data_IF_116611980875
#
_entry.id   IF_116611980875
#
_cell.length_a   1.000
_cell.length_b   1.000
_cell.length_c   1.000
_cell.angle_alpha   90.00
_cell.angle_beta   90.00
_cell.angle_gamma   90.00
#
_symmetry.space_group_name_H-M   'P 1'
#
loop_
_entity.id
_entity.type
_entity.pdbx_description
1 polymer ?
#
# COMPACT_ATOMS: atom_id res chain seq x y z
N UNK A 1 34.33 7.44 7.63
CA UNK A 1 33.59 7.30 8.37
C UNK A 1 32.19 6.16 8.05
N UNK A 2 32.46 5.13 9.04
CA UNK A 2 31.58 4.10 9.49
C UNK A 2 29.89 4.45 8.81
N UNK A 3 29.36 3.29 7.27
CA UNK A 3 28.32 3.29 7.44
C UNK A 3 27.60 3.02 8.25
N UNK A 4 26.06 3.88 8.42
CA UNK A 4 24.85 2.91 9.13
C UNK A 4 24.62 1.97 8.67
N UNK A 5 24.19 0.47 9.74
CA UNK A 5 23.87 -0.59 9.96
C UNK A 5 22.24 -0.53 9.76
N UNK A 6 21.67 -0.55 8.69
CA UNK A 6 20.32 -0.64 9.07
C UNK A 6 19.22 -2.09 8.84
N UNK A 7 18.78 -2.54 9.76
CA UNK A 7 17.94 -3.56 8.96
C UNK A 7 16.28 -2.76 8.61
N UNK A 8 16.19 -3.53 7.22
CA UNK A 8 15.04 -3.31 6.88
C UNK A 8 14.18 -4.65 7.12
N UNK A 9 12.64 -4.83 8.01
CA UNK A 9 12.47 -5.82 8.07
C UNK A 9 10.35 -6.12 6.94
N UNK A 10 10.55 -6.28 6.36
CA UNK A 10 9.39 -6.23 5.40
C UNK A 10 8.35 -7.23 6.01
N UNK A 11 6.85 -7.18 5.56
CA UNK A 11 5.98 -8.34 5.46
C UNK A 11 6.73 -9.56 4.12
N UNK A 12 6.91 -8.88 3.05
CA UNK A 12 6.92 -9.46 1.54
C UNK A 12 7.49 -8.66 0.84
N UNK A 13 8.33 -9.26 -0.21
CA UNK A 13 9.07 -8.41 -1.50
C UNK A 13 7.60 -8.44 -2.53
N UNK A 14 7.08 -6.85 -2.55
CA UNK A 14 6.52 -7.00 -3.88
C UNK A 14 6.59 -5.90 -4.71
N UNK A 15 5.80 -5.21 -5.77
CA UNK A 15 6.29 -3.83 -6.75
C UNK A 15 6.32 -3.16 -5.78
N UNK A 16 5.34 -2.81 -4.81
CA UNK A 16 5.46 -1.58 -4.04
C UNK A 16 6.60 -1.50 -2.94
N UNK A 17 7.00 -2.72 -2.52
CA UNK A 17 8.27 -2.86 -1.54
C UNK A 17 9.19 -2.69 -2.21
N UNK A 18 9.67 -3.25 -3.73
CA UNK A 18 10.82 -2.53 -4.91
C UNK A 18 10.59 -0.63 -4.62
N UNK A 19 9.92 -0.49 -4.81
CA UNK A 19 9.60 1.20 -5.42
C UNK A 19 10.00 2.16 -3.66
N UNK A 20 9.61 1.01 -3.01
CA UNK A 20 9.98 1.60 -1.21
C UNK A 20 11.33 2.07 -0.91
N UNK A 21 12.04 0.61 -1.29
CA UNK A 21 13.49 -0.16 -1.21
C UNK A 21 13.80 0.59 -1.77
N UNK A 22 13.70 1.19 -3.35
CA UNK A 22 14.79 1.68 -3.95
C UNK A 22 14.86 3.58 -3.85
N UNK A 23 13.55 3.84 -3.79
CA UNK A 23 14.07 5.50 -3.01
C UNK A 23 14.47 5.37 -1.76
N UNK A 24 14.34 4.38 -0.39
CA UNK A 24 15.30 4.66 0.75
C UNK A 24 16.84 4.22 0.28
N UNK A 25 16.87 3.42 -0.61
CA UNK A 25 18.31 2.77 -0.78
C UNK A 25 19.38 4.53 -1.98
N UNK A 26 18.17 4.73 -2.59
CA UNK A 26 19.13 5.77 -3.58
C UNK A 26 18.99 7.23 -3.13
N UNK A 27 18.34 7.26 -1.81
CA UNK A 27 18.09 8.38 -0.74
C UNK A 27 19.45 8.61 0.26
N UNK A 28 19.59 7.08 0.78
CA UNK A 28 20.48 7.06 1.67
C UNK A 28 21.92 6.81 1.02
N UNK A 29 22.34 6.58 -0.50
CA UNK A 29 23.41 6.94 -1.39
C UNK A 29 24.58 6.94 -0.76
N UNK A 30 24.57 5.88 -0.40
CA UNK A 30 26.09 4.31 -0.06
C UNK A 30 26.15 4.68 1.14
N UNK A 31 25.75 5.90 2.33
CA UNK A 31 25.47 6.29 3.59
C UNK A 31 25.21 4.64 4.52
N UNK A 32 24.59 4.30 4.41
CA UNK A 32 23.51 2.82 4.47
C UNK A 32 24.08 2.12 4.40
N UNK A 33 24.18 0.67 5.26
CA UNK A 33 24.59 -0.80 5.21
C UNK A 33 23.78 -1.67 5.25
N UNK A 34 22.62 -1.92 3.97
CA UNK A 34 21.38 -2.05 4.74
C UNK A 34 21.49 -3.86 4.20
N UNK A 35 20.13 -4.53 4.99
CA UNK A 35 20.22 -5.71 5.22
C UNK A 35 18.59 -5.95 5.51
N UNK A 36 18.51 -6.89 4.41
CA UNK A 36 16.68 -6.69 4.08
C UNK A 36 16.58 -8.71 4.80
N UNK A 37 15.34 -8.54 5.68
CA UNK A 37 14.42 -9.52 6.54
C UNK A 37 13.43 -9.60 5.97
N UNK A 38 12.84 -10.65 5.93
CA UNK A 38 10.68 -10.85 5.39
C UNK A 38 10.00 -11.64 6.40
N UNK A 39 9.30 -10.88 7.26
CA UNK A 39 8.88 -11.43 8.39
C UNK A 39 7.15 -12.43 7.67
N UNK A 40 6.94 -12.50 6.52
CA UNK A 40 5.67 -12.81 5.94
C UNK A 40 4.48 -13.03 6.59
N UNK A 41 4.32 -11.83 7.38
CA UNK A 41 2.80 -11.29 8.49
C UNK A 41 3.06 -12.58 9.20
N UNK A 42 4.21 -13.25 9.71
CA UNK A 42 4.14 -13.95 11.20
C UNK A 42 4.80 -13.68 12.11
N UNK A 43 4.00 -13.37 13.20
CA UNK A 43 4.67 -13.19 14.46
C UNK A 43 5.69 -13.27 14.83
N UNK A 44 5.53 -15.08 14.12
CA UNK A 44 7.12 -15.72 15.31
C UNK A 44 8.38 -15.38 14.65
N UNK A 45 8.14 -15.13 13.31
CA UNK A 45 9.21 -14.23 12.42
C UNK A 45 10.26 -13.11 12.75
N UNK A 46 9.01 -12.14 13.21
CA UNK A 46 9.01 -11.07 14.15
C UNK A 46 9.89 -11.15 14.80
N UNK A 47 9.42 -11.90 15.88
CA UNK A 47 9.62 -12.12 17.08
C UNK A 47 11.17 -12.43 17.06
N UNK A 48 11.60 -13.28 16.55
CA UNK A 48 12.75 -14.20 15.76
C UNK A 48 13.87 -13.16 15.54
N UNK A 49 13.00 -12.50 14.48
CA UNK A 49 14.23 -11.72 13.27
C UNK A 49 14.69 -10.15 14.71
N UNK A 50 13.97 -9.91 15.79
CA UNK A 50 14.63 -8.70 16.49
C UNK A 50 15.23 -9.23 17.29
N UNK A 51 14.95 -10.60 17.94
CA UNK A 51 15.64 -10.85 19.20
C UNK A 51 17.24 -11.39 18.57
N UNK A 52 17.46 -11.99 17.08
CA UNK A 52 18.85 -12.38 16.31
C UNK A 52 19.17 -11.11 16.64
N UNK A 53 18.90 -9.73 16.38
CA UNK A 53 19.73 -8.79 15.46
C UNK A 53 19.35 -7.44 16.93
N UNK A 54 19.21 -7.73 17.55
CA UNK A 54 19.09 -6.69 19.09
C UNK A 54 20.58 -6.14 19.12
N UNK A 55 21.09 -5.00 18.88
CA UNK A 55 22.19 -4.53 19.31
C UNK A 55 23.15 -4.52 17.79
N UNK A 56 22.61 -4.75 16.96
CA UNK A 56 23.72 -5.29 15.68
C UNK A 56 23.35 -4.15 14.72
N UNK A 57 22.14 -3.30 15.33
CA UNK A 57 22.09 -2.09 13.83
C UNK A 57 21.84 -1.22 14.65
N UNK A 58 21.86 0.33 14.09
CA UNK A 58 21.87 1.50 14.53
C UNK A 58 20.61 2.07 13.83
N UNK A 59 19.53 1.03 13.06
CA UNK A 59 18.31 1.67 12.64
C UNK A 59 17.46 0.07 12.45
N UNK A 60 16.05 -0.03 12.78
CA UNK A 60 15.63 -0.68 12.50
C UNK A 60 14.03 -0.35 11.77
N UNK A 61 13.93 -0.33 10.62
CA UNK A 61 12.74 -0.13 10.13
C UNK A 61 11.61 -1.54 9.78
N UNK A 62 10.59 -1.23 9.96
CA UNK A 62 9.54 -2.31 10.00
C UNK A 62 8.27 -2.23 9.53
N UNK A 63 7.84 -2.74 8.63
CA UNK A 63 6.43 -2.91 7.83
C UNK A 63 5.80 -3.56 9.14
N UNK A 64 4.98 -3.27 10.13
CA UNK A 64 3.78 -4.01 10.83
C UNK A 64 2.70 -4.91 10.13
N UNK A 65 3.14 -5.49 9.28
CA UNK A 65 1.54 -6.08 8.72
C UNK A 65 1.44 -7.46 9.00
N UNK A 66 0.69 -7.88 10.31
CA UNK A 66 0.18 -8.51 10.94
C UNK A 66 -1.12 -8.70 11.20
N UNK A 67 -1.84 -10.29 11.03
CA UNK A 67 -3.52 -10.56 11.07
C UNK A 67 -3.85 -9.63 12.27
N UNK A 68 -5.04 -8.66 12.29
CA UNK A 68 -5.18 -7.43 12.97
C UNK A 68 -5.93 -8.09 14.51
N UNK A 69 -6.26 -9.59 14.99
CA UNK A 69 -6.77 -10.13 15.67
C UNK A 69 -6.17 -9.37 17.18
N UNK A 70 -6.45 -9.12 18.29
CA UNK A 70 -5.82 -8.86 19.14
C UNK A 70 -4.67 -8.87 20.48
N UNK A 71 -4.78 -10.49 20.01
CA UNK A 71 -3.79 -11.30 20.41
C UNK A 71 -2.54 -11.04 19.57
N UNK A 72 -3.02 -11.14 18.28
CA UNK A 72 -1.22 -10.83 17.46
C UNK A 72 -0.88 -9.38 17.35
N UNK A 73 -2.13 -8.52 17.43
CA UNK A 73 -1.23 -7.14 17.95
C UNK A 73 -0.78 -7.03 19.27
N UNK A 74 -1.24 -7.52 20.13
CA UNK A 74 -0.65 -7.75 21.69
C UNK A 74 0.95 -7.77 21.25
N UNK A 75 1.05 -8.77 20.68
CA UNK A 75 2.38 -9.69 20.44
C UNK A 75 3.41 -8.75 19.87
N UNK A 76 2.52 -8.13 18.37
CA UNK A 76 3.41 -7.12 17.74
C UNK A 76 4.22 -5.95 18.80
N UNK A 77 2.80 -5.26 19.51
CA UNK A 77 3.76 -4.69 19.99
C UNK A 77 4.46 -4.57 21.23
N UNK A 78 4.43 -5.72 21.72
CA UNK A 78 5.54 -6.20 22.93
C UNK A 78 7.20 -6.26 22.15
N UNK A 79 6.77 -6.51 21.07
CA UNK A 79 8.34 -7.49 20.29
C UNK A 79 8.72 -6.13 19.41
N UNK A 80 8.07 -5.08 19.28
CA UNK A 80 8.44 -3.54 18.53
C UNK A 80 8.80 -2.57 20.01
N UNK A 81 8.58 -2.74 21.00
CA UNK A 81 9.20 -1.79 22.27
C UNK A 81 10.16 -2.82 22.64
N UNK A 82 10.97 -3.61 22.21
CA UNK A 82 12.50 -3.77 22.43
C UNK A 82 13.56 -3.41 21.95
N UNK A 83 13.13 -2.77 20.53
CA UNK A 83 13.71 -1.95 19.77
C UNK A 83 13.91 -0.41 20.70
N UNK A 84 15.42 0.22 20.88
CA UNK A 84 15.04 1.56 21.84
C UNK A 84 14.52 2.44 20.44
N UNK A 85 13.55 3.16 20.82
CA UNK A 85 12.84 4.51 20.16
C UNK A 85 13.17 4.94 19.30
N UNK A 86 14.04 5.74 19.75
CA UNK A 86 15.59 5.99 18.65
C UNK A 86 15.94 5.28 17.59
N UNK A 87 16.18 4.46 17.65
CA UNK A 87 16.66 3.58 16.55
C UNK A 87 15.39 2.71 15.47
N UNK A 88 13.80 2.38 16.16
CA UNK A 88 12.86 2.25 15.50
C UNK A 88 12.19 3.13 14.50
N UNK A 89 11.75 2.76 13.37
CA UNK A 89 10.96 3.37 12.73
C UNK A 89 9.80 2.22 11.74
N UNK A 90 8.84 2.84 12.21
CA UNK A 90 7.58 2.00 11.56
C UNK A 90 6.77 2.50 10.27
N UNK A 91 6.89 1.46 9.49
CA UNK A 91 6.68 1.81 7.70
C UNK A 91 5.47 1.09 7.77
N UNK A 92 4.56 2.03 6.58
CA UNK A 92 3.33 1.99 6.09
C UNK A 92 2.08 1.51 6.77
N UNK A 93 2.17 1.41 7.98
CA UNK A 93 1.19 0.85 8.65
C UNK A 93 1.72 1.38 10.06
N UNK A 94 0.60 2.75 10.66
CA UNK A 94 0.99 3.50 11.93
C UNK A 94 0.15 2.36 12.98
N UNK A 95 0.95 2.63 13.98
CA UNK A 95 0.58 1.63 15.52
C UNK A 95 0.42 2.54 16.38
N UNK A 96 -1.56 2.89 16.31
CA UNK A 96 -1.37 4.20 17.67
C UNK A 96 -1.11 3.65 19.09
N UNK A 97 -1.12 2.43 19.33
CA UNK A 97 -1.00 2.03 20.68
C UNK A 97 0.26 1.44 21.16
N UNK A 98 1.52 2.13 19.83
CA UNK A 98 2.89 1.71 20.53
C UNK A 98 3.39 3.20 20.92
N UNK A 99 3.86 3.24 22.18
CA UNK A 99 4.03 4.28 22.50
C UNK A 99 5.46 4.90 22.33
N UNK A 100 6.04 6.46 22.39
CA UNK A 100 7.23 6.83 22.11
C UNK A 100 7.77 7.72 21.04
N UNK A 101 8.97 8.17 20.90
CA UNK A 101 9.29 9.14 20.10
C UNK A 101 10.23 7.97 19.21
N UNK A 102 9.30 7.19 18.26
CA UNK A 102 9.86 6.34 17.50
C UNK A 102 9.44 7.01 15.67
N UNK A 103 10.15 6.82 14.92
CA UNK A 103 9.82 7.10 13.58
C UNK A 103 8.65 6.20 12.96
N UNK A 104 7.84 7.41 12.52
CA UNK A 104 6.54 6.69 11.30
C UNK A 104 6.76 7.83 10.05
N UNK A 105 6.25 6.66 8.90
CA UNK A 105 5.98 6.86 7.86
C UNK A 105 5.04 5.55 7.02
N UNK A 106 3.67 6.13 7.19
CA UNK A 106 2.56 5.61 6.91
C UNK A 106 1.49 5.81 5.92
N UNK A 107 0.53 5.31 5.53
CA UNK A 107 -0.87 5.43 4.80
C UNK A 107 -1.69 4.99 6.04
N UNK A 108 -3.08 5.58 5.72
CA UNK A 108 -4.40 5.26 6.46
C UNK A 108 -4.96 4.31 5.88
N UNK A 109 -5.00 3.21 6.33
CA UNK A 109 -6.39 2.45 5.54
C UNK A 109 -7.59 2.50 5.70
N UNK A 110 -7.83 3.15 6.72
CA UNK A 110 -9.43 3.33 7.01
C UNK A 110 -9.84 5.05 6.36
N UNK A 111 -8.71 5.84 5.76
CA UNK A 111 -9.64 6.73 5.21
C UNK A 111 -8.97 7.32 3.41
N UNK A 112 -7.90 7.18 3.35
CA UNK A 112 -7.23 7.04 1.96
C UNK A 112 -8.02 6.53 0.90
N UNK A 113 -8.47 5.76 0.39
CA UNK A 113 -9.01 5.09 -0.53
C UNK A 113 -10.15 6.18 -0.56
N UNK A 114 -10.68 7.05 0.09
CA UNK A 114 -11.75 7.47 -0.12
C UNK A 114 -11.77 8.92 -0.12
N UNK A 115 -10.44 9.76 -0.11
CA UNK A 115 -9.45 10.35 -0.41
C UNK A 115 -9.02 10.84 -2.25
N UNK A 116 -8.58 9.62 -2.66
CA UNK A 116 -8.22 9.18 -3.89
C UNK A 116 -9.55 9.13 -4.69
N UNK A 117 -10.31 8.64 -4.25
CA UNK A 117 -11.82 8.27 -4.80
C UNK A 117 -12.12 9.89 -5.50
N UNK A 118 -12.36 10.54 -4.26
CA UNK A 118 -12.69 12.00 -4.31
C UNK A 118 -11.86 12.94 -5.36
N UNK A 119 -10.77 12.34 -5.58
CA UNK A 119 -9.87 13.05 -6.95
C UNK A 119 -10.79 12.95 -7.96
N UNK A 120 -11.30 11.62 -8.77
CA UNK A 120 -11.87 11.16 -9.72
C UNK A 120 -13.36 11.23 -9.53
N UNK A 121 -13.80 12.19 -8.11
CA UNK A 121 -15.71 12.49 -7.78
C UNK A 121 -16.22 12.59 -9.57
N UNK A 122 -16.01 14.45 -10.10
CA UNK A 122 -16.96 14.29 -11.19
C UNK A 122 -17.04 13.55 -12.40
N UNK A 123 -16.34 12.32 -12.58
CA UNK A 123 -16.75 11.40 -13.67
C UNK A 123 -16.93 10.29 -12.76
N UNK A 124 -16.78 9.91 -11.98
CA UNK A 124 -17.30 8.69 -11.36
C UNK A 124 -18.85 9.14 -10.97
N UNK A 125 -19.35 10.08 -10.85
CA UNK A 125 -20.39 10.69 -10.47
C UNK A 125 -21.92 10.39 -11.52
N UNK A 126 -21.05 10.22 -13.09
CA UNK A 126 -21.62 10.05 -14.27
C UNK A 126 -21.83 8.81 -14.82
N UNK A 127 -20.77 7.63 -14.18
CA UNK A 127 -20.91 5.95 -14.27
C UNK A 127 -22.45 5.15 -13.52
N UNK A 128 -22.72 4.17 -14.77
CA UNK A 128 -24.17 3.93 -13.96
C UNK A 128 -23.62 2.92 -12.73
N UNK A 129 -22.37 1.96 -13.11
CA UNK A 129 -21.88 1.61 -11.79
C UNK A 129 -20.35 1.89 -11.39
N UNK A 130 -19.81 1.60 -9.67
CA UNK A 130 -18.59 0.94 -9.39
C UNK A 130 -18.57 -0.07 -9.36
N UNK A 131 -18.29 -1.18 -9.82
CA UNK A 131 -17.55 -2.22 -9.99
C UNK A 131 -16.39 -2.26 -8.90
N UNK A 132 -16.99 -2.88 -7.44
CA UNK A 132 -14.98 -3.06 -6.84
C UNK A 132 -14.69 -4.63 -5.97
N UNK A 133 -13.69 -4.87 -6.99
CA UNK A 133 -13.19 -6.28 -7.30
C UNK A 133 -11.93 -5.78 -5.74
N UNK A 134 -12.59 -6.68 -4.33
CA UNK A 134 -11.98 -6.98 -2.89
C UNK A 134 -10.80 -8.27 -2.61
N UNK A 135 -9.58 -8.01 -2.13
CA UNK A 135 -9.40 -9.32 -2.04
C UNK A 135 -9.20 -9.40 -0.51
N UNK A 136 -9.87 -10.86 -0.67
CA UNK A 136 -10.51 -11.44 1.05
C UNK A 136 -9.01 -11.40 1.91
N UNK A 137 -7.85 -11.91 1.16
CA UNK A 137 -6.54 -12.36 1.83
C UNK A 137 -5.97 -11.18 2.65
N UNK A 138 -6.03 -9.93 1.66
CA UNK A 138 -5.39 -8.48 2.02
C UNK A 138 -5.89 -8.12 4.00
N UNK A 139 -4.85 -7.93 4.64
CA UNK A 139 -4.81 -7.86 5.73
C UNK A 139 -6.39 -6.74 6.15
N UNK A 140 -5.91 -5.24 5.52
CA UNK A 140 -6.58 -4.28 5.41
C UNK A 140 -8.39 -4.29 4.27
N UNK A 141 -8.61 -5.02 4.07
CA UNK A 141 -10.01 -5.03 2.92
C UNK A 141 -11.05 -4.55 3.39
N UNK A 142 -11.35 -4.98 4.79
CA UNK A 142 -12.19 -4.32 5.25
C UNK A 142 -12.26 -2.67 5.53
N UNK A 143 -11.33 -2.34 6.12
CA UNK A 143 -11.30 -0.68 6.42
C UNK A 143 -11.38 0.12 4.72
N UNK A 144 -10.21 -0.68 3.58
CA UNK A 144 -10.66 -0.49 2.45
C UNK A 144 -11.82 -0.27 2.21
N UNK A 145 -12.16 -1.11 1.91
CA UNK A 145 -13.43 -1.46 1.31
C UNK A 145 -15.31 -0.30 2.00
N UNK A 146 -14.47 -0.21 3.53
CA UNK A 146 -15.55 0.39 4.17
C UNK A 146 -15.32 1.99 3.63
N UNK A 147 -14.01 2.61 3.34
CA UNK A 147 -13.80 3.79 3.09
C UNK A 147 -14.28 3.70 1.68
N UNK A 148 -14.37 2.94 0.28
CA UNK A 148 -14.88 3.01 -0.92
C UNK A 148 -16.40 3.23 -0.54
N UNK A 149 -17.28 2.27 0.41
CA UNK A 149 -18.64 1.81 0.02
C UNK A 149 -19.12 3.55 1.33
N UNK A 150 -18.02 4.11 1.91
CA UNK A 150 -18.68 5.41 2.34
C UNK A 150 -18.52 6.55 1.25
N UNK A 151 -17.36 6.47 0.55
CA UNK A 151 -17.36 7.36 -0.66
C UNK A 151 -18.46 7.34 -1.42
N UNK A 152 -18.99 6.20 -2.01
CA UNK A 152 -19.79 5.63 -3.11
C UNK A 152 -21.19 6.37 -2.31
N UNK A 153 -21.20 6.04 -1.08
CA UNK A 153 -22.96 6.20 -0.90
C UNK A 153 -23.13 8.39 -0.44
N UNK A 154 -21.92 8.62 -0.22
CA UNK A 154 -22.37 10.13 0.02
C UNK A 154 -22.33 10.98 -1.30
N UNK A 155 -21.66 10.28 -2.35
CA UNK A 155 -21.94 10.83 -3.77
C UNK A 155 -22.72 10.29 -4.20
N UNK A 156 -23.59 9.59 -3.87
CA UNK A 156 -24.38 8.85 -4.44
C UNK A 156 -24.25 8.15 -5.87
N UNK A 157 -23.05 7.14 -5.77
CA UNK A 157 -22.64 6.38 -6.84
C UNK A 157 -22.96 5.01 -6.99
N UNK A 158 -23.43 4.05 -7.46
CA UNK A 158 -24.53 2.81 -7.46
C UNK A 158 -22.90 2.22 -7.47
N UNK A 159 -22.56 1.36 -6.67
CA UNK A 159 -21.36 0.06 -6.10
C UNK A 159 -21.82 -1.17 -5.80
N UNK A 160 -21.19 -2.16 -6.46
CA UNK A 160 -21.29 -3.53 -6.34
C UNK A 160 -19.79 -4.09 -5.56
N UNK A 161 -19.16 -5.12 -4.82
CA UNK A 161 -18.82 -5.94 -4.41
C UNK A 161 -18.65 -7.06 -5.01
N UNK A 162 -17.26 -7.59 -5.23
CA UNK A 162 -17.36 -9.00 -5.75
C UNK A 162 -15.38 -9.02 -5.41
N UNK A 163 -15.62 -10.33 -5.38
CA UNK A 163 -14.41 -11.30 -4.66
C UNK A 163 -13.05 -11.51 -5.99
N UNK A 164 -14.07 -11.76 -6.98
CA UNK A 164 -13.26 -11.82 -8.60
C UNK A 164 -14.14 -11.41 -9.80
N UNK A 165 -13.15 -11.04 -10.75
CA UNK A 165 -13.54 -10.43 -12.01
C UNK A 165 -14.24 -12.09 -13.07
N UNK A 166 -15.40 -12.05 -13.53
CA UNK A 166 -16.34 -12.80 -14.04
C UNK A 166 -16.51 -12.07 -15.81
N UNK A 167 -16.56 -12.80 -17.04
CA UNK A 167 -17.24 -12.19 -18.06
C UNK A 167 -18.83 -10.77 -17.69
N UNK A 168 -19.23 -11.51 -17.11
CA UNK A 168 -20.69 -11.20 -17.00
C UNK A 168 -20.44 -9.83 -16.56
N UNK A 169 -19.74 -9.63 -15.04
CA UNK A 169 -19.81 -8.45 -15.02
C UNK A 169 -19.73 -7.43 -15.63
N UNK A 170 -18.31 -7.58 -16.46
CA UNK A 170 -17.98 -6.50 -17.54
C UNK A 170 -18.72 -5.96 -18.39
N UNK A 171 -19.25 -4.42 -18.17
CA UNK A 171 -19.95 -3.54 -19.01
C UNK A 171 -19.81 -2.22 -19.39
N UNK A 172 -20.34 -1.86 -20.42
CA UNK A 172 -19.98 -0.60 -21.01
C UNK A 172 -20.40 -0.12 -20.21
N UNK A 173 -19.46 1.52 -19.90
CA UNK A 173 -19.74 2.84 -19.33
C UNK A 173 -19.43 2.68 -17.94
N UNK A 174 -19.17 1.26 -17.19
CA UNK A 174 -19.01 1.15 -15.83
C UNK A 174 -17.45 1.14 -15.36
N UNK A 175 -17.34 1.58 -14.00
CA UNK A 175 -15.55 1.75 -13.53
C UNK A 175 -15.48 0.33 -13.35
N UNK A 176 -14.22 -0.32 -12.93
CA UNK A 176 -13.34 -1.18 -11.87
C UNK A 176 -12.70 -0.72 -11.31
N UNK A 177 -13.25 -0.88 -10.05
CA UNK A 177 -12.08 -0.35 -9.30
C UNK A 177 -11.49 -2.24 -8.63
N UNK A 178 -10.16 -1.79 -8.94
CA UNK A 178 -9.30 -3.53 -8.33
C UNK A 178 -8.30 -3.18 -7.20
N UNK A 179 -8.71 -3.91 -6.46
CA UNK A 179 -8.00 -3.46 -4.83
C UNK A 179 -7.13 -4.21 -4.37
N UNK A 180 -7.41 -5.26 -5.15
CA UNK A 180 -5.77 -6.38 -5.43
C UNK A 180 -4.46 -5.68 -5.94
N UNK A 181 -3.42 -6.48 -5.18
CA UNK A 181 -2.11 -5.86 -6.08
C UNK A 181 -1.94 -5.67 -7.22
N UNK A 182 -1.26 -4.97 -8.18
CA UNK A 182 -1.17 -4.87 -9.07
C UNK A 182 -0.19 -6.20 -10.24
N UNK A 183 -0.88 -6.19 -11.51
CA UNK A 183 -0.76 -7.87 -12.14
C UNK A 183 -0.69 -8.86 -11.23
N UNK A 184 -2.39 -8.71 -10.46
CA UNK A 184 -2.95 -9.80 -10.40
C UNK A 184 -3.62 -10.59 -11.11
N UNK A 185 -4.03 -11.61 -11.71
CA UNK A 185 -5.14 -12.35 -11.98
C UNK A 185 -6.53 -11.67 -12.65
N UNK A 186 -6.80 -10.94 -11.26
CA UNK A 186 -8.02 -9.92 -11.32
C UNK A 186 -8.22 -8.66 -12.61
N UNK A 187 -6.82 -8.06 -12.74
CA UNK A 187 -6.79 -7.35 -13.40
C UNK A 187 -6.41 -8.24 -14.97
N UNK A 188 -5.71 -8.90 -14.77
CA UNK A 188 -5.36 -10.10 -16.48
C UNK A 188 -7.25 -10.13 -16.99
N UNK A 189 -7.76 -10.63 -15.83
CA UNK A 189 -9.13 -11.15 -16.43
C UNK A 189 -9.84 -10.41 -16.34
N UNK A 190 -10.30 -8.79 -15.87
CA UNK A 190 -10.68 -8.13 -16.89
C UNK A 190 -10.36 -7.50 -18.33
N UNK A 191 -9.31 -7.66 -18.08
CA UNK A 191 -8.46 -6.89 -19.48
C UNK A 191 -8.64 -8.41 -20.49
N UNK A 192 -9.28 -9.45 -20.40
CA UNK A 192 -9.38 -10.08 -20.98
C UNK A 192 -10.89 -10.26 -21.61
N UNK A 193 -11.51 -10.15 -20.43
CA UNK A 193 -12.83 -10.25 -20.79
C UNK A 193 -13.45 -9.49 -21.53
N UNK A 194 -12.68 -7.23 -21.10
CA UNK A 194 -13.12 -6.01 -22.58
C UNK A 194 -13.03 -6.32 -23.24
N UNK A 195 -11.53 -7.00 -23.71
CA UNK A 195 -10.97 -7.29 -25.29
C UNK A 195 -12.00 -8.33 -25.97
N UNK A 196 -12.77 -9.35 -25.06
CA UNK A 196 -13.50 -10.15 -25.73
C UNK A 196 -15.01 -9.43 -26.30
N UNK A 197 -14.90 -9.00 -25.60
CA UNK A 197 -16.74 -7.83 -25.60
C UNK A 197 -16.28 -6.57 -26.27
N UNK A 198 -15.08 -6.61 -27.14
CA UNK A 198 -14.39 -5.35 -28.17
C UNK A 198 -14.65 -4.47 -27.23
N UNK A 199 -13.98 -4.22 -25.94
CA UNK A 199 -14.51 -3.23 -25.13
C UNK A 199 -12.99 -2.43 -24.48
N UNK A 200 -12.91 -1.25 -24.89
CA UNK A 200 -11.27 -0.28 -24.54
C UNK A 200 -11.15 0.18 -23.66
N UNK A 201 -10.41 0.12 -22.54
CA UNK A 201 -10.42 0.89 -21.40
C UNK A 201 -10.15 2.40 -22.04
N UNK A 202 -10.95 3.14 -21.28
CA UNK A 202 -10.46 4.52 -21.06
C UNK A 202 -11.74 5.10 -22.03
N UNK A 203 -12.02 4.55 -22.88
CA UNK A 203 -12.90 4.72 -23.90
C UNK A 203 -14.30 4.53 -23.52
N UNK A 204 -14.23 3.17 -23.52
CA UNK A 204 -15.80 2.11 -23.08
C UNK A 204 -16.20 2.10 -21.94
N UNK A 205 -14.82 1.96 -20.98
CA UNK A 205 -15.09 1.66 -19.57
C UNK A 205 -13.93 1.96 -18.70
N UNK A 206 -13.99 1.83 -17.64
CA UNK A 206 -12.97 3.20 -16.87
C UNK A 206 -11.96 1.55 -15.73
N UNK A 207 -11.33 1.49 -15.63
CA UNK A 207 -9.95 0.55 -14.52
C UNK A 207 -9.71 1.79 -13.95
N UNK A 208 -9.69 1.32 -12.57
CA UNK A 208 -8.95 1.87 -11.51
C UNK A 208 -8.47 0.81 -10.60
N UNK A 209 -6.87 1.14 -10.44
CA UNK A 209 -6.30 0.21 -9.86
C UNK A 209 -5.85 0.42 -8.13
N UNK A 210 -5.56 -0.48 -7.35
CA UNK A 210 -5.09 -0.01 -6.15
C UNK A 210 -3.25 -0.43 -6.33
N UNK A 211 -2.91 0.86 -5.31
CA UNK A 211 -1.41 0.71 -5.61
C UNK A 211 -0.77 1.15 -6.95
N UNK A 212 0.32 2.62 -6.59
CA UNK A 212 0.93 2.53 -8.11
C UNK A 212 2.05 1.37 -8.43
N UNK A 213 3.19 1.22 -9.30
CA UNK A 213 3.58 0.88 -10.18
C UNK A 213 4.67 1.49 -11.36
N UNK A 214 5.75 1.53 -11.37
CA UNK A 214 6.46 1.94 -12.39
C UNK A 214 5.47 1.71 -14.23
N UNK A 215 5.01 0.32 -13.98
CA UNK A 215 4.46 -0.58 -15.33
C UNK A 215 3.21 -0.12 -15.33
N UNK A 216 2.80 0.96 -14.13
CA UNK A 216 1.24 1.76 -14.20
C UNK A 216 1.34 2.29 -15.74
N UNK A 217 2.75 3.14 -16.26
CA UNK A 217 2.36 3.87 -17.07
C UNK A 217 2.55 3.23 -18.48
N UNK A 218 2.59 2.18 -18.70
CA UNK A 218 2.66 1.16 -20.17
C UNK A 218 1.21 0.48 -20.04
N UNK A 219 0.73 -0.02 -19.18
CA UNK A 219 0.16 -1.39 -18.78
C UNK A 219 -1.35 -0.56 -19.31
N UNK A 220 -2.29 -1.44 -20.37
CA UNK A 220 -3.37 -0.55 -21.11
C UNK A 220 -3.28 0.66 -21.22
N UNK A 221 -2.27 1.24 -21.48
CA UNK A 221 -1.82 2.44 -22.47
C UNK A 221 -1.53 3.63 -21.54
N UNK A 222 -1.58 3.17 -20.24
CA UNK A 222 -1.91 3.95 -18.94
C UNK A 222 -2.62 3.49 -18.22
N UNK A 223 -2.49 2.86 -16.83
CA UNK A 223 -2.99 2.65 -15.66
C UNK A 223 -3.26 3.76 -15.00
N UNK A 224 -4.80 3.98 -14.78
CA UNK A 224 -5.00 4.88 -13.10
C UNK A 224 -4.79 3.82 -12.18
N UNK A 225 -4.19 4.78 -11.34
CA UNK A 225 -4.21 4.43 -9.96
C UNK A 225 -4.59 5.54 -8.80
N UNK A 226 -5.10 4.65 -7.61
CA UNK A 226 -5.04 5.48 -6.62
C UNK A 226 -4.23 4.72 -5.62
N UNK A 227 -3.10 5.27 -5.10
CA UNK A 227 -2.11 5.08 -3.88
C UNK A 227 -1.47 5.55 -2.80
N UNK A 228 -1.15 5.71 -2.23
CA UNK A 228 0.35 6.23 -1.49
C UNK A 228 1.67 6.48 -2.16
N UNK A 229 2.53 7.12 -1.80
CA UNK A 229 3.36 7.78 -2.75
C UNK A 229 4.38 6.84 -1.99
N UNK A 230 4.58 5.60 -2.23
CA UNK A 230 5.92 4.72 -1.63
C UNK A 230 6.93 5.20 -2.03
N UNK A 231 7.32 6.59 -2.84
CA UNK A 231 8.47 6.59 -3.30
C UNK A 231 9.01 7.80 -1.86
N UNK A 232 7.68 8.83 -1.44
CA UNK A 232 7.98 9.54 -0.45
C UNK A 232 8.30 8.93 0.35
N UNK A 233 7.55 7.54 1.28
CA UNK A 233 7.25 7.28 1.97
C UNK A 233 9.14 6.16 2.35
N UNK A 234 9.70 5.87 1.59
CA UNK A 234 11.11 5.64 1.31
C UNK A 234 11.87 6.51 1.85
N UNK A 235 11.98 7.67 0.69
CA UNK A 235 12.68 9.11 1.11
C UNK A 235 12.67 9.37 2.34
N UNK A 236 11.40 9.50 2.89
CA UNK A 236 11.34 10.48 4.45
C UNK A 236 11.69 9.08 5.10
N UNK A 237 11.58 7.56 5.39
CA UNK A 237 12.40 7.26 6.01
C UNK A 237 14.02 7.42 5.90
N UNK A 238 14.59 7.34 5.05
CA UNK A 238 16.26 7.56 4.76
C UNK A 238 16.29 8.95 4.95
N UNK A 239 15.75 10.23 4.89
CA UNK A 239 16.17 11.30 5.63
C UNK A 239 16.34 11.54 7.03
N UNK A 240 15.31 10.69 7.85
CA UNK A 240 15.10 10.51 9.32
C UNK A 240 16.50 9.83 9.87
N UNK A 241 16.96 8.37 9.12
CA UNK A 241 18.38 8.18 9.20
C UNK A 241 19.12 9.30 9.02
N UNK A 242 19.41 9.64 8.07
CA UNK A 242 20.67 10.31 7.95
C UNK A 242 21.20 12.03 8.38
N UNK A 243 19.70 12.62 9.05
CA UNK A 243 19.24 13.39 9.86
C UNK A 243 19.65 13.12 11.13
N UNK A 244 19.51 11.79 11.44
CA UNK A 244 19.24 11.91 13.12
C UNK A 244 17.80 12.10 13.96
N UNK A 245 17.67 12.54 12.91
CA UNK A 245 15.83 13.07 13.42
C UNK A 245 14.33 12.44 13.33
N UNK A 246 14.02 11.74 14.34
CA UNK A 246 12.61 10.83 14.05
C UNK A 246 11.83 11.47 14.11
N UNK A 247 10.68 11.64 13.03
CA UNK A 247 8.85 11.77 13.11
C UNK A 247 8.15 11.09 12.61
N UNK A 248 6.78 11.65 13.08
CA UNK A 248 6.13 10.81 12.67
C UNK A 248 5.10 11.49 11.16
N UNK A 249 4.96 10.75 10.26
CA UNK A 249 4.30 11.15 9.19
C UNK A 249 3.55 10.48 8.79
N UNK A 250 2.17 11.21 8.05
CA UNK A 250 1.23 10.06 7.00
C UNK A 250 1.70 10.85 5.46
N UNK A 251 1.92 9.72 4.69
CA UNK A 251 2.62 10.05 3.51
C UNK A 251 1.20 10.27 2.52
N UNK A 252 1.22 10.87 1.33
CA UNK A 252 0.39 11.57 0.23
C UNK A 252 -0.19 10.29 -0.05
N UNK A 253 -1.41 10.39 -0.11
CA UNK A 253 -2.37 9.69 -1.01
C UNK A 253 -3.16 10.00 -2.08
N UNK A 254 -3.30 9.73 -3.70
CA UNK A 254 -3.60 10.32 -4.39
C UNK A 254 -4.06 9.38 -5.70
N UNK A 255 -4.87 9.59 -6.50
CA UNK A 255 -5.18 9.18 -7.71
C UNK A 255 -4.10 9.55 -8.91
N UNK A 256 -4.00 8.45 -9.56
CA UNK A 256 -2.86 9.46 -10.87
C UNK A 256 -3.29 8.83 -12.29
N UNK A 257 -4.27 9.77 -12.72
CA UNK A 257 -4.76 9.80 -14.03
C UNK A 257 -3.81 9.33 -15.39
N UNK A 258 -4.74 8.26 -15.81
CA UNK A 258 -3.89 7.83 -16.80
C UNK A 258 -4.98 7.61 -18.01
N UNK A 259 -4.68 6.70 -19.30
CA UNK A 259 -5.46 6.49 -20.14
C UNK A 259 -7.08 5.62 -19.49
N UNK A 260 -6.67 4.32 -18.63
CA UNK A 260 -7.73 3.44 -18.42
C UNK A 260 -9.32 4.29 -17.55
N UNK A 261 -9.03 5.35 -16.77
CA UNK A 261 -9.74 6.10 -16.54
C UNK A 261 -9.82 7.59 -16.67
#
# INVERSE_FOLDING_TARGET
NRQMRVLLLFDKFSSTKQMLYNSFHDTTGGKADITIYLHNQQINLLEYYIDENLGKFDYYVITPHFPLDPETQKRVLKALRRIPNRKLIIMDNYLPELPGNYGAVYQDFENDAYYGLAMGVKKLKKVPKLNVVIELSSLYHTMISKAVSRFCEENEIPYEFYTQVTPQIVKPKEVYLILHGQFDMELIKLARAAKSQKLKPGRDFGIISYNESPMSEIVLDGLTTISVDFVQMGRLAAEMILDGKLFKQKCDFRMIHRNSF
#
